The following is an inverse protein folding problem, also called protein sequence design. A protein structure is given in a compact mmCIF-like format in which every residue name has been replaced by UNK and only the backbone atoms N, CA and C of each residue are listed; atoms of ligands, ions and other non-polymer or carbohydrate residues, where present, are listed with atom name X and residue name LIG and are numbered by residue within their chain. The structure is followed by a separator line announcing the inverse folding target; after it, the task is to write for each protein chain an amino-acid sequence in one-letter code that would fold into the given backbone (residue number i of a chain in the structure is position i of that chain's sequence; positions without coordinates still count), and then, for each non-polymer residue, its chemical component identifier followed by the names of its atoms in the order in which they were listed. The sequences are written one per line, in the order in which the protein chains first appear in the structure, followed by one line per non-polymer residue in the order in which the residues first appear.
data_IF_937180225012
#
_entry.id   IF_937180225012
#
_cell.length_a   1.000
_cell.length_b   1.000
_cell.length_c   1.000
_cell.angle_alpha   90.00
_cell.angle_beta   90.00
_cell.angle_gamma   90.00
#
_symmetry.space_group_name_H-M   'P 1'
#
loop_
_entity.id
_entity.type
_entity.pdbx_description
1 polymer ?
#
# COMPACT_ATOMS: atom_id res chain seq x y z
N UNK A 1 8.50 5.70 -19.19
CA UNK A 1 8.52 6.85 -17.97
C UNK A 1 8.28 5.90 -17.10
N UNK A 2 8.25 6.37 -15.96
CA UNK A 2 7.58 5.75 -14.87
C UNK A 2 6.24 5.24 -14.51
N UNK A 3 5.74 4.51 -13.89
CA UNK A 3 4.24 4.13 -13.71
C UNK A 3 3.27 5.07 -13.18
N UNK A 4 2.35 5.32 -13.39
CA UNK A 4 1.23 6.04 -12.82
C UNK A 4 0.89 5.82 -11.61
N UNK A 5 2.04 6.19 -10.36
CA UNK A 5 1.26 5.64 -8.90
C UNK A 5 0.67 6.78 -8.23
N UNK A 6 -0.38 6.33 -7.34
CA UNK A 6 -1.18 6.39 -6.46
C UNK A 6 -0.57 6.19 -5.12
N UNK A 7 -0.40 6.92 -4.26
CA UNK A 7 -0.08 6.15 -2.32
C UNK A 7 -1.33 6.57 -1.94
N UNK A 8 -2.00 5.93 -1.25
CA UNK A 8 -3.02 5.75 -0.40
C UNK A 8 -2.82 5.19 0.85
N UNK A 9 -3.73 6.25 1.90
CA UNK A 9 -3.87 5.71 2.89
C UNK A 9 -5.30 5.69 3.59
N UNK A 10 -5.42 4.06 2.90
CA UNK A 10 -7.25 3.90 2.44
C UNK A 10 -8.44 4.38 3.72
N UNK A 11 -9.12 4.66 2.76
CA UNK A 11 -10.79 5.27 3.53
C UNK A 11 -11.13 4.23 4.77
N UNK A 12 -11.84 4.92 5.40
CA UNK A 12 -12.40 3.51 6.92
C UNK A 12 -13.48 2.90 6.25
N UNK A 13 -14.11 1.89 6.92
CA UNK A 13 -15.10 0.76 6.68
C UNK A 13 -16.01 0.53 8.26
N UNK A 14 -16.95 0.43 8.28
CA UNK A 14 -17.59 -0.07 9.16
C UNK A 14 -17.36 0.45 10.38
N UNK A 15 -17.51 1.73 10.21
CA UNK A 15 -17.29 2.39 11.71
C UNK A 15 -15.45 2.25 11.93
N UNK A 16 -14.76 1.43 11.57
CA UNK A 16 -13.40 1.39 11.46
C UNK A 16 -12.46 3.00 11.43
N UNK A 17 -12.00 3.32 12.30
CA UNK A 17 -11.42 5.06 12.28
C UNK A 17 -9.79 4.81 11.61
N UNK A 18 -9.83 3.63 10.26
CA UNK A 18 -8.04 4.22 9.77
C UNK A 18 -7.24 5.21 9.92
N UNK A 19 -6.32 5.85 8.79
CA UNK A 19 -5.52 6.89 8.92
C UNK A 19 -4.23 6.66 9.80
N UNK A 20 -3.16 7.28 9.24
CA UNK A 20 -1.61 7.50 9.92
C UNK A 20 -2.33 7.85 11.96
N UNK A 21 -1.68 6.87 11.94
CA UNK A 21 -1.41 6.81 13.58
C UNK A 21 -2.63 6.18 14.52
N UNK A 22 -3.63 5.33 13.48
CA UNK A 22 -4.41 4.18 14.30
C UNK A 22 -3.70 3.05 14.52
N UNK A 23 -2.70 3.12 15.18
CA UNK A 23 -2.23 1.92 16.03
C UNK A 23 -3.02 1.19 17.22
N UNK A 24 -3.83 1.31 17.52
CA UNK A 24 -3.75 0.78 18.71
C UNK A 24 -5.70 1.02 18.73
N UNK A 25 -6.43 1.90 18.11
CA UNK A 25 -8.17 2.03 18.20
C UNK A 25 -8.51 1.41 17.02
N UNK A 26 -9.61 0.74 17.03
CA UNK A 26 -10.43 0.77 15.91
C UNK A 26 -11.42 1.79 15.17
N UNK A 27 -11.90 2.73 17.11
CA UNK A 27 -12.39 3.72 17.00
C UNK A 27 -11.86 4.98 17.96
N UNK A 28 -12.16 5.93 17.78
CA UNK A 28 -11.99 7.18 18.73
C UNK A 28 -13.05 7.78 18.94
N UNK A 29 -13.20 8.80 20.27
CA UNK A 29 -13.60 9.44 20.66
C UNK A 29 -13.68 10.74 19.64
N UNK A 30 -12.19 11.25 19.88
CA UNK A 30 -11.43 12.40 19.03
C UNK A 30 -10.85 11.79 18.14
N UNK A 31 -11.36 12.50 17.04
CA UNK A 31 -10.09 12.46 15.22
C UNK A 31 -9.00 12.78 15.38
N UNK A 32 -8.13 12.26 15.65
CA UNK A 32 -6.56 13.12 15.78
C UNK A 32 -6.21 12.25 14.58
N UNK A 33 -5.53 12.90 13.82
CA UNK A 33 -5.31 11.85 13.10
C UNK A 33 -3.61 12.85 12.56
N UNK A 34 -2.36 11.93 11.98
CA UNK A 34 -1.41 11.98 12.06
C UNK A 34 -0.91 11.88 10.50
N UNK A 35 0.03 12.94 10.01
CA UNK A 35 0.44 13.26 8.53
C UNK A 35 1.17 11.44 8.03
N UNK A 36 0.43 10.96 7.12
CA UNK A 36 0.89 10.10 6.59
C UNK A 36 2.87 10.35 5.88
N UNK A 37 3.84 10.49 7.08
CA UNK A 37 4.57 10.99 6.49
C UNK A 37 5.70 9.39 6.16
N UNK A 38 5.40 8.64 6.18
CA UNK A 38 5.97 7.32 5.82
C UNK A 38 5.78 6.91 4.38
N UNK A 39 4.12 7.25 4.03
CA UNK A 39 3.55 7.44 2.92
C UNK A 39 4.27 8.60 1.86
N UNK A 40 4.26 9.52 2.29
CA UNK A 40 4.62 10.31 1.89
C UNK A 40 6.36 10.80 1.28
N UNK A 41 6.99 10.17 1.98
CA UNK A 41 8.49 9.69 1.63
C UNK A 41 8.38 8.66 0.43
N UNK A 42 7.80 7.52 0.75
CA UNK A 42 7.64 6.81 -0.81
C UNK A 42 7.19 7.65 -1.78
N UNK A 43 5.88 8.35 -1.67
CA UNK A 43 6.02 9.43 -2.87
C UNK A 43 6.19 10.35 -3.35
N UNK A 44 7.44 10.56 -2.36
CA UNK A 44 8.55 11.69 -3.00
C UNK A 44 9.22 10.78 -3.82
N UNK A 45 9.88 9.70 -3.82
CA UNK A 45 10.64 9.56 -4.37
C UNK A 45 10.01 9.03 -6.12
N UNK A 46 8.77 8.92 -6.34
CA UNK A 46 8.05 8.73 -7.45
C UNK A 46 7.42 10.07 -8.38
N UNK A 47 8.35 10.70 -9.34
CA UNK A 47 7.94 11.71 -9.45
C UNK A 47 6.99 11.41 -10.21
N UNK A 48 5.36 12.67 -10.04
CA UNK A 48 4.24 12.90 -10.56
C UNK A 48 3.48 11.51 -9.60
N UNK A 49 3.65 11.30 -8.62
CA UNK A 49 2.67 10.31 -7.99
C UNK A 49 1.96 11.30 -7.40
N UNK A 50 0.48 10.62 -6.91
CA UNK A 50 -0.60 11.18 -6.11
C UNK A 50 -0.69 10.75 -4.79
N UNK A 51 -0.61 11.47 -3.57
CA UNK A 51 -0.89 10.97 -2.30
C UNK A 51 -2.33 11.25 -2.13
N UNK A 52 -3.32 10.61 -1.62
CA UNK A 52 -4.39 10.44 -1.09
C UNK A 52 -4.31 9.96 0.72
N UNK A 53 -4.94 11.32 1.22
CA UNK A 53 -5.13 10.74 2.62
C UNK A 53 -6.72 10.73 3.08
N UNK A 54 -7.14 9.35 2.98
CA UNK A 54 -8.83 9.45 2.80
C UNK A 54 -9.27 9.72 4.10
N UNK A 55 -8.77 8.66 5.67
CA UNK A 55 -9.63 9.39 6.46
C UNK A 55 -9.92 10.66 7.25
N UNK A 56 -8.41 11.39 7.38
CA UNK A 56 -8.67 12.90 7.86
C UNK A 56 -10.18 13.75 7.02
N UNK A 57 -10.03 13.05 5.59
CA UNK A 57 -10.98 13.78 4.77
C UNK A 57 -12.14 13.00 4.89
N UNK A 58 -12.39 12.67 5.48
CA UNK A 58 -13.80 11.51 5.53
C UNK A 58 -14.24 11.12 4.00
N UNK A 59 -13.24 10.65 3.25
CA UNK A 59 -13.56 10.08 1.46
C UNK A 59 -13.69 8.54 1.82
N UNK A 60 -14.93 8.47 1.35
CA UNK A 60 -15.40 7.12 0.78
C UNK A 60 -14.29 6.31 0.25
N UNK A 61 -14.32 4.89 -0.50
CA UNK A 61 -13.94 4.63 -1.62
C UNK A 61 -14.36 5.22 -2.54
N UNK A 62 -16.06 5.48 -2.98
CA UNK A 62 -16.18 6.22 -3.77
C UNK A 62 -15.62 7.43 -4.39
N UNK A 63 -15.20 8.32 -3.38
CA UNK A 63 -14.56 9.45 -3.90
C UNK A 63 -13.41 9.41 -4.37
N UNK A 64 -12.81 8.25 -4.45
CA UNK A 64 -11.51 8.26 -4.80
C UNK A 64 -10.92 7.06 -6.26
N UNK A 65 -12.88 6.47 -6.54
CA UNK A 65 -12.24 5.80 -8.07
C UNK A 65 -11.63 5.96 -8.95
N UNK A 66 -11.74 7.46 -9.36
CA UNK A 66 -11.33 7.92 -10.83
C UNK A 66 -9.90 7.80 -10.65
N UNK A 67 -9.59 8.28 -9.07
CA UNK A 67 -7.78 8.06 -9.34
C UNK A 67 -7.39 6.57 -9.37
N UNK A 68 -7.92 5.66 -8.51
CA UNK A 68 -7.93 4.73 -8.42
C UNK A 68 -7.99 3.75 -9.99
N UNK A 69 -8.79 4.04 -11.14
CA UNK A 69 -9.00 3.78 -12.37
C UNK A 69 -7.90 4.63 -13.48
N UNK A 70 -7.55 5.88 -12.28
CA UNK A 70 -6.12 6.35 -13.73
C UNK A 70 -4.86 6.11 -13.42
N UNK A 71 -4.41 4.99 -12.29
CA UNK A 71 -3.53 4.75 -12.14
C UNK A 71 -2.78 3.49 -12.51
N UNK A 72 -1.93 3.28 -12.29
CA UNK A 72 -0.92 1.41 -12.47
C UNK A 72 -0.40 0.91 -11.90
N UNK A 73 0.13 1.85 -10.73
CA UNK A 73 0.71 1.49 -9.73
C UNK A 73 -0.20 2.02 -8.26
N UNK A 74 -0.65 1.06 -6.85
CA UNK A 74 -1.00 1.41 -6.24
C UNK A 74 -0.85 0.68 -4.72
N UNK A 75 -0.47 2.04 -4.02
CA UNK A 75 0.14 1.29 -2.69
C UNK A 75 -0.13 2.04 -1.54
N UNK A 76 -0.66 1.12 -1.18
CA UNK A 76 -0.87 1.14 0.28
C UNK A 76 -0.85 0.73 1.46
N UNK A 77 -0.68 2.07 2.50
CA UNK A 77 -0.27 2.33 3.90
C UNK A 77 -0.67 0.79 4.90
N UNK A 78 -0.43 0.06 5.49
CA UNK A 78 -1.33 -0.38 6.11
C UNK A 78 -0.42 -1.18 7.72
N UNK A 79 -1.22 -1.04 8.69
CA UNK A 79 -0.95 -1.39 9.88
C UNK A 79 -1.84 -2.63 10.58
N UNK A 80 -1.19 -3.53 11.51
CA UNK A 80 -1.56 -4.85 12.01
C UNK A 80 -3.31 -4.49 12.49
N UNK A 81 -4.03 -2.83 12.77
CA UNK A 81 -5.03 -2.99 12.97
C UNK A 81 -6.10 -2.65 11.84
N UNK A 82 -5.51 -2.02 10.87
CA UNK A 82 -6.02 -1.72 9.50
C UNK A 82 -5.90 -2.92 8.30
N UNK A 83 -5.32 -3.79 8.71
CA UNK A 83 -5.21 -4.71 7.54
C UNK A 83 -5.75 -5.18 7.29
N UNK A 84 -6.93 -5.85 7.98
CA UNK A 84 -8.41 -6.61 7.75
C UNK A 84 -9.54 -5.05 6.56
N UNK A 85 -8.68 -4.05 6.78
CA UNK A 85 -9.62 -3.37 6.40
C UNK A 85 -8.65 -2.49 4.99
N UNK A 86 -7.86 -2.47 5.43
CA UNK A 86 -7.05 -2.42 3.80
C UNK A 86 -6.84 -3.53 2.80
N UNK A 87 -7.37 -4.96 2.76
CA UNK A 87 -7.60 -5.88 2.07
C UNK A 87 -9.17 -5.99 1.62
N UNK A 88 -9.82 -4.88 2.24
CA UNK A 88 -11.12 -4.55 1.50
C UNK A 88 -11.26 -3.43 0.27
N UNK A 89 -10.43 -2.41 0.65
CA UNK A 89 -9.72 -1.34 -0.13
C UNK A 89 -8.63 -2.04 -1.36
N UNK A 90 -8.12 -3.08 -1.19
CA UNK A 90 -7.29 -3.76 -2.08
C UNK A 90 -8.16 -4.68 -3.03
N UNK A 91 -9.16 -5.30 -2.40
CA UNK A 91 -10.74 -5.81 -3.54
C UNK A 91 -10.99 -4.65 -3.85
N UNK A 92 -11.08 -3.71 -3.70
CA UNK A 92 -12.78 -2.77 -4.62
C UNK A 92 -11.32 -2.24 -5.69
N UNK A 93 -10.28 -2.08 -5.34
CA UNK A 93 -8.86 -1.30 -6.49
C UNK A 93 -8.95 -2.66 -7.78
N UNK A 94 -8.83 -3.97 -6.60
CA UNK A 94 -8.80 -4.83 -8.33
C UNK A 94 -10.26 -5.07 -8.95
N UNK A 95 -10.98 -5.15 -8.00
CA UNK A 95 -12.46 -5.33 -8.87
C UNK A 95 -12.71 -3.72 -10.04
N UNK A 96 -12.28 -2.83 -9.85
CA UNK A 96 -12.65 -1.39 -10.18
C UNK A 96 -10.94 -1.27 -11.62
N UNK A 97 -9.81 -1.59 -10.94
CA UNK A 97 -8.82 -1.98 -11.86
C UNK A 97 -7.96 -3.12 -11.94
N UNK A 98 -8.62 -3.99 -12.57
CA UNK A 98 -7.45 -4.96 -13.19
C UNK A 98 -6.26 -5.37 -13.64
N UNK A 99 -6.11 -4.60 -13.75
CA UNK A 99 -4.34 -4.61 -14.79
C UNK A 99 -3.42 -3.65 -13.63
N UNK A 100 -4.03 -2.87 -12.60
CA UNK A 100 -3.24 -1.75 -11.38
C UNK A 100 -2.28 -2.88 -10.69
N UNK A 101 -0.63 -2.75 -10.53
CA UNK A 101 0.10 -3.30 -9.36
C UNK A 101 -0.78 -2.50 -8.41
N UNK A 102 -0.78 -3.60 -7.41
CA UNK A 102 -1.61 -2.87 -6.05
C UNK A 102 -0.48 -3.86 -4.48
N UNK A 103 0.24 -3.11 -4.06
CA UNK A 103 1.38 -3.36 -3.08
C UNK A 103 0.66 -2.57 -2.10
N UNK A 104 1.38 -3.24 -0.78
CA UNK A 104 1.13 -2.84 0.80
C UNK A 104 2.64 -2.09 1.00
N UNK A 105 2.39 -1.38 1.99
CA UNK A 105 3.50 -1.01 2.81
C UNK A 105 2.95 -0.70 4.58
N UNK A 106 4.32 -0.75 5.23
CA UNK A 106 3.79 -0.76 6.64
C UNK A 106 4.46 -2.03 7.35
N UNK A 107 4.75 -1.60 8.88
CA UNK A 107 5.12 -2.22 9.71
C UNK A 107 4.31 -3.83 9.62
N UNK A 108 2.81 -3.91 9.75
CA UNK A 108 2.48 -5.33 9.69
C UNK A 108 3.20 -6.29 8.47
N UNK A 109 3.07 -5.49 7.27
CA UNK A 109 3.71 -6.16 5.91
C UNK A 109 4.63 -6.85 5.98
N UNK A 110 6.11 -5.82 6.90
CA UNK A 110 7.79 -5.97 7.23
C UNK A 110 8.25 -7.00 7.87
N UNK A 111 6.91 -7.64 8.57
CA UNK A 111 7.20 -8.52 9.74
C UNK A 111 6.68 -9.92 9.51
N UNK A 112 5.33 -9.69 8.89
CA UNK A 112 4.67 -10.63 7.99
C UNK A 112 4.66 -10.95 6.68
N UNK A 113 5.59 -10.58 5.45
CA UNK A 113 4.97 -10.70 4.16
C UNK A 113 4.62 -11.66 3.82
N UNK A 114 4.60 -12.84 3.79
CA UNK A 114 4.38 -13.92 3.05
C UNK A 114 2.64 -14.33 3.68
N UNK A 115 2.51 -14.40 5.10
CA UNK A 115 1.54 -14.46 5.66
C UNK A 115 0.13 -13.26 5.12
N UNK A 116 0.90 -12.28 4.84
CA UNK A 116 0.20 -10.96 4.16
C UNK A 116 -0.68 -10.85 3.44
N UNK A 117 0.71 -11.37 2.17
CA UNK A 117 0.39 -12.15 0.90
C UNK A 117 -0.79 -13.12 0.81
N UNK A 118 -0.57 -14.02 1.31
CA UNK A 118 -1.56 -15.60 1.25
C UNK A 118 -3.30 -14.90 2.08
N UNK A 119 -3.24 -13.83 2.86
CA UNK A 119 -4.54 -13.18 3.45
C UNK A 119 -4.89 -12.29 2.98
N UNK A 120 -4.53 -11.56 1.62
CA UNK A 120 -4.78 -10.76 0.62
C UNK A 120 -4.32 -11.37 -0.58
N UNK A 121 -5.56 -11.93 -1.37
CA UNK A 121 -4.43 -12.15 -2.88
C UNK A 121 -4.56 -11.28 -3.71
N UNK A 122 -5.54 -10.13 -3.40
CA UNK A 122 -5.49 -9.22 -4.45
C UNK A 122 -4.35 -8.40 -4.22
N UNK A 123 -3.56 -8.82 -3.41
CA UNK A 123 -1.98 -7.70 -3.68
C UNK A 123 -0.91 -8.61 -4.59
N UNK A 124 -0.20 -7.69 -5.21
CA UNK A 124 0.63 -8.33 -6.28
C UNK A 124 2.17 -8.25 -5.64
N UNK A 125 2.63 -7.56 -4.21
CA UNK A 125 3.66 -7.30 -3.84
C UNK A 125 3.14 -6.95 -2.50
N UNK A 126 4.06 -6.97 -1.29
CA UNK A 126 4.69 -6.43 -0.29
C UNK A 126 5.97 -5.74 -0.29
N UNK A 127 6.30 -4.57 -0.19
CA UNK A 127 7.13 -3.69 0.09
C UNK A 127 7.79 -3.90 1.77
N UNK A 128 9.29 -3.98 1.89
CA UNK A 128 9.54 -4.63 3.80
C UNK A 128 10.23 -3.18 3.62
N UNK A 129 10.49 -2.86 4.92
CA UNK A 129 11.46 -1.77 5.41
C UNK A 129 11.72 -0.66 4.99
N UNK A 130 13.18 -0.48 4.12
CA UNK A 130 13.69 0.40 3.31
C UNK A 130 12.76 0.86 2.30
N UNK A 131 11.18 0.63 2.35
CA UNK A 131 11.05 0.31 0.93
C UNK A 131 10.34 1.45 0.09
N UNK A 132 11.07 2.87 0.62
CA UNK A 132 11.06 3.85 -0.76
C UNK A 132 11.68 3.78 -2.15
N UNK A 133 12.83 3.42 -1.88
CA UNK A 133 13.36 2.56 -3.02
C UNK A 133 12.96 1.57 -3.32
N UNK A 134 12.49 0.50 -3.02
CA UNK A 134 12.00 -0.06 -3.54
C UNK A 134 10.67 -0.24 -4.67
N UNK A 135 9.83 0.86 -3.66
CA UNK A 135 8.43 1.50 -4.77
C UNK A 135 9.29 2.18 -5.71
N UNK A 136 10.52 2.66 -6.07
CA UNK A 136 10.74 3.39 -7.06
C UNK A 136 11.29 2.59 -7.98
N UNK A 137 11.88 1.56 -7.59
CA UNK A 137 12.63 0.77 -8.54
C UNK A 137 11.08 -0.01 -9.49
N UNK A 138 9.72 -0.04 -8.41
CA UNK A 138 9.15 -0.92 -9.23
C UNK A 138 8.20 0.06 -10.29
N UNK A 139 8.20 1.69 -9.56
CA UNK A 139 7.31 2.50 -10.59
C UNK A 139 8.63 2.74 -11.79
N UNK A 140 9.34 2.59 -11.73
CA UNK A 140 10.63 2.59 -12.59
C UNK A 140 10.80 1.40 -13.70
N UNK A 141 9.40 0.37 -13.59
CA UNK A 141 9.42 -0.74 -14.47
C UNK A 141 10.54 -1.94 -14.23
N UNK A 142 11.32 -1.58 -12.68
CA UNK A 142 12.66 -2.97 -12.48
C UNK A 142 11.70 -4.41 -12.55
N UNK A 143 12.90 -5.13 -13.15
CA UNK A 143 12.84 -6.24 -12.93
C UNK A 143 12.31 -6.78 -11.27
N UNK A 144 11.43 -7.24 -11.19
CA UNK A 144 10.97 -7.51 -9.48
C UNK A 144 12.04 -8.47 -8.72
N UNK A 145 12.69 -9.87 -9.62
CA UNK A 145 13.23 -10.47 -9.68
C UNK A 145 14.67 -9.98 -8.97
N UNK A 146 14.78 -8.72 -9.23
CA UNK A 146 16.02 -8.14 -8.55
C UNK A 146 15.67 -7.26 -7.68
N UNK A 147 14.56 -6.76 -7.08
CA UNK A 147 14.43 -5.57 -6.36
C UNK A 147 14.90 -6.45 -5.01
N UNK A 148 15.55 -5.64 -4.29
CA UNK A 148 15.66 -5.74 -2.94
C UNK A 148 14.22 -5.39 -1.65
N UNK A 149 14.12 -6.55 -0.42
CA UNK A 149 12.91 -5.92 0.21
C UNK A 149 11.84 -6.12 -0.03
N UNK A 150 11.75 -6.76 -1.86
CA UNK A 150 10.33 -7.18 -2.58
C UNK A 150 9.63 -8.36 -1.92
N UNK A 151 8.65 -8.59 -1.75
CA UNK A 151 8.27 -10.02 -1.69
C UNK A 151 6.58 -10.02 -2.44
N UNK A 152 6.71 -10.58 -3.66
CA UNK A 152 5.66 -10.68 -4.32
C UNK A 152 5.14 -12.25 -5.07
N UNK A 153 4.30 -11.75 -5.52
CA UNK A 153 3.20 -13.22 -6.67
C UNK A 153 4.37 -13.35 -7.98
N UNK A 154 4.92 -14.49 -7.96
CA UNK A 154 5.40 -14.22 -9.51
C UNK A 154 3.90 -15.08 -10.58
N UNK A 155 4.57 -14.58 -11.83
CA UNK A 155 3.83 -15.31 -12.76
C UNK A 155 3.00 -16.92 -12.65
N UNK A 156 3.94 -18.34 -11.58
CA UNK A 156 2.88 -19.30 -11.28
C UNK A 156 1.88 -18.90 -10.02
N UNK A 157 1.98 -17.89 -9.52
CA UNK A 157 1.15 -17.37 -8.30
C UNK A 157 1.74 -17.72 -7.39
N UNK A 158 3.10 -18.31 -7.69
CA UNK A 158 3.90 -18.29 -5.95
C UNK A 158 4.29 -16.93 -5.40
N UNK A 159 4.67 -17.02 -3.77
CA UNK A 159 5.03 -15.71 -2.79
C UNK A 159 6.47 -16.51 -3.23
N UNK A 160 7.36 -15.29 -3.98
CA UNK A 160 8.81 -15.26 -3.57
C UNK A 160 9.12 -13.89 -2.91
N UNK A 161 10.41 -14.02 -2.26
CA UNK A 161 10.50 -13.07 -1.10
C UNK A 161 12.01 -13.00 -1.37
N UNK A 162 12.61 -11.53 -1.56
CA UNK A 162 13.97 -11.13 -1.39
C UNK A 162 14.59 -10.53 0.08
N UNK A 163 15.77 -11.08 0.09
CA UNK A 163 16.24 -10.08 1.05
C UNK A 163 16.31 -9.14 1.19
N UNK A 164 15.96 -7.91 2.19
CA UNK A 164 15.90 -6.54 2.64
C UNK A 164 17.33 -5.62 1.73
N UNK A 165 17.13 -4.16 1.77
CA UNK A 165 18.61 -3.69 1.58
C UNK A 165 19.02 -3.86 3.45
N UNK A 166 20.34 -3.92 3.75
CA UNK A 166 21.03 -4.05 4.84
C UNK A 166 20.83 -2.53 5.29
N UNK A 167 20.41 -2.19 6.54
CA UNK A 167 21.41 -1.00 6.85
C UNK A 167 22.84 -0.72 7.10
N UNK A 168 23.17 0.13 6.31
CA UNK A 168 24.74 0.16 5.97
C UNK A 168 24.77 1.69 7.21
#
# INVERSE_FOLDING_TARGET
MPMKSLFLQAPSFDGYDGGAGARYQMKREVKSFWFPTWLAQAAAMVPGSRLIDAPPHNLSFKDIEEDVKAHELIVIHTSTPSFKSDCKTARLVRAINPTAKIGFIGAKVAVEPNESMAACPELDFVARNEYDFTIKEIAEGADWSTIKGLTWRDASGQIVTKIGRAHV
#
